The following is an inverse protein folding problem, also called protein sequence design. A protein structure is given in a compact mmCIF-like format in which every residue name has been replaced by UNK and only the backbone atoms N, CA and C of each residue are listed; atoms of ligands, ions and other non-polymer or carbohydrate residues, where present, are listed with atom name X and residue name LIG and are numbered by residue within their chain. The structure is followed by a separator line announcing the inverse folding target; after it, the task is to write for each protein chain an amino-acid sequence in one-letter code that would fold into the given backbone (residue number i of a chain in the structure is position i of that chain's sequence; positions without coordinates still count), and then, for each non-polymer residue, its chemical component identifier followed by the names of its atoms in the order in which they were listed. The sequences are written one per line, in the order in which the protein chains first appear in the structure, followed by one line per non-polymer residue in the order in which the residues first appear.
data_IF_848538268488
#
_entry.id   IF_848538268488
#
_cell.length_a   1.000
_cell.length_b   1.000
_cell.length_c   1.000
_cell.angle_alpha   90.00
_cell.angle_beta   90.00
_cell.angle_gamma   90.00
#
_symmetry.space_group_name_H-M   'P 1'
#
loop_
_entity.id
_entity.type
_entity.pdbx_description
1 polymer ?
#
# COMPACT_ATOMS: atom_id res chain seq x y z
N UNK A 1 -35.20 15.75 19.12
CA UNK A 1 -33.48 16.04 19.20
C UNK A 1 -33.70 14.62 18.53
N UNK A 2 -33.24 14.32 17.47
CA UNK A 2 -32.78 13.64 16.46
C UNK A 2 -31.28 13.86 17.06
N UNK A 3 -30.80 12.74 17.76
CA UNK A 3 -29.01 12.33 17.61
C UNK A 3 -28.69 12.40 16.62
N UNK A 4 -27.60 12.84 16.18
CA UNK A 4 -26.60 12.48 15.06
C UNK A 4 -26.12 11.68 15.24
N UNK A 5 -26.40 10.68 14.67
CA UNK A 5 -25.37 9.93 14.49
C UNK A 5 -24.45 10.22 13.70
N UNK A 6 -22.96 10.52 14.45
CA UNK A 6 -22.21 10.36 13.24
C UNK A 6 -21.25 9.50 12.99
N UNK A 7 -21.33 8.73 11.85
CA UNK A 7 -20.46 7.65 11.42
C UNK A 7 -19.32 8.06 12.02
N UNK A 8 -18.27 7.11 12.98
CA UNK A 8 -16.95 7.41 12.88
C UNK A 8 -16.30 6.92 11.32
N UNK A 9 -15.29 7.64 10.80
CA UNK A 9 -14.31 7.33 9.89
C UNK A 9 -13.68 5.68 10.58
N UNK A 10 -13.99 4.59 9.69
CA UNK A 10 -13.52 3.28 10.29
C UNK A 10 -13.19 2.45 9.13
N UNK A 11 -11.68 1.83 9.63
CA UNK A 11 -10.96 1.25 8.42
C UNK A 11 -10.62 0.15 8.81
N UNK A 12 -11.24 -1.32 8.54
CA UNK A 12 -11.35 -2.78 8.77
C UNK A 12 -10.17 -3.57 8.08
N UNK A 13 -9.80 -4.24 8.04
CA UNK A 13 -8.68 -5.15 7.56
C UNK A 13 -9.51 -6.22 8.10
N UNK A 14 -9.53 -7.48 6.74
CA UNK A 14 -10.41 -8.49 6.83
C UNK A 14 -9.82 -9.53 6.13
N UNK A 15 -8.41 -10.03 6.78
CA UNK A 15 -7.47 -11.05 6.23
C UNK A 15 -8.53 -12.85 6.40
N UNK A 16 -9.12 -13.44 5.04
CA UNK A 16 -9.96 -14.44 5.09
C UNK A 16 -8.89 -15.67 4.83
N UNK A 17 -7.62 -15.58 4.18
CA UNK A 17 -7.07 -16.42 4.33
C UNK A 17 -5.36 -15.84 3.91
N UNK A 18 -4.29 -16.94 3.45
CA UNK A 18 -3.29 -16.26 3.00
C UNK A 18 -2.52 -15.70 1.79
N UNK A 19 -3.76 -15.83 1.03
CA UNK A 19 -4.63 -15.39 -0.58
C UNK A 19 -5.20 -14.36 -0.60
N UNK A 20 -6.28 -14.07 0.19
CA UNK A 20 -7.27 -13.02 0.45
C UNK A 20 -7.75 -12.30 1.40
N UNK A 21 -7.02 -10.91 0.98
CA UNK A 21 -7.51 -9.92 2.64
C UNK A 21 -8.88 -9.44 2.10
N UNK A 22 -9.60 -9.28 3.00
CA UNK A 22 -10.56 -8.09 2.38
C UNK A 22 -10.86 -6.49 3.11
N UNK A 23 -10.79 -5.43 2.80
CA UNK A 23 -10.49 -4.49 3.51
C UNK A 23 -11.64 -3.42 2.87
N UNK A 24 -12.24 -3.11 4.64
CA UNK A 24 -13.56 -2.28 4.36
C UNK A 24 -12.92 -0.41 4.81
N UNK A 25 -14.18 -0.17 4.02
CA UNK A 25 -13.27 1.34 4.72
C UNK A 25 -15.05 2.15 4.68
N UNK A 26 -15.38 2.43 5.71
CA UNK A 26 -16.61 3.51 6.08
C UNK A 26 -16.60 4.53 6.41
N UNK A 27 -17.82 5.46 5.74
CA UNK A 27 -17.65 6.85 6.11
C UNK A 27 -16.19 7.86 6.02
N UNK A 28 -15.42 6.87 5.14
CA UNK A 28 -14.07 7.55 5.05
C UNK A 28 -14.11 9.47 4.02
N UNK A 29 -12.87 10.01 4.65
CA UNK A 29 -12.14 11.30 3.84
C UNK A 29 -10.91 10.91 3.37
N UNK A 30 -10.45 9.68 3.58
CA UNK A 30 -9.17 9.42 3.75
C UNK A 30 -8.53 9.54 2.27
N UNK A 31 -7.11 10.08 2.09
CA UNK A 31 -6.59 10.33 0.90
C UNK A 31 -5.44 8.89 0.73
N UNK A 32 -5.50 8.39 0.11
CA UNK A 32 -4.47 7.51 -0.04
C UNK A 32 -3.55 8.13 -1.34
N UNK A 33 -1.94 8.45 -0.57
CA UNK A 33 -1.10 9.44 -1.87
C UNK A 33 -0.52 8.09 -2.72
N UNK A 34 -0.24 8.70 -3.54
CA UNK A 34 0.58 7.80 -4.64
C UNK A 34 1.26 6.46 -4.48
N UNK A 35 0.96 4.82 -4.33
CA UNK A 35 1.58 3.82 -3.68
C UNK A 35 0.81 2.93 -4.71
N UNK A 36 1.73 1.71 -4.85
CA UNK A 36 1.30 0.53 -5.35
C UNK A 36 1.16 -0.57 -4.59
N UNK A 37 0.70 -1.82 -5.20
CA UNK A 37 0.57 -2.99 -4.36
C UNK A 37 1.66 -4.27 -5.31
N UNK A 38 2.16 -4.59 -5.00
CA UNK A 38 3.50 -5.57 -5.59
C UNK A 38 3.10 -7.06 -6.09
N UNK A 39 2.17 -7.67 -4.99
CA UNK A 39 1.44 -9.03 -5.17
C UNK A 39 0.14 -9.25 -5.11
N UNK A 40 -0.75 -7.51 -4.94
CA UNK A 40 -2.11 -8.19 -4.93
C UNK A 40 -2.54 -7.51 -5.93
N UNK A 41 -3.54 -8.09 -6.65
CA UNK A 41 -4.95 -7.53 -7.36
C UNK A 41 -5.94 -6.64 -6.38
N UNK A 42 -6.34 -5.98 -6.40
CA UNK A 42 -7.09 -5.28 -6.01
C UNK A 42 -8.49 -5.09 -7.15
N UNK A 43 -9.72 -5.33 -6.24
CA UNK A 43 -11.39 -5.34 -7.08
C UNK A 43 -11.58 -4.45 -5.67
N UNK A 44 -12.71 -3.37 -6.10
CA UNK A 44 -13.12 -2.87 -5.30
C UNK A 44 -14.39 -2.53 -5.86
N UNK A 45 -15.24 -1.73 -4.57
CA UNK A 45 -16.81 -1.92 -4.85
C UNK A 45 -17.31 -0.63 -4.16
N UNK A 46 -17.76 0.65 -4.71
CA UNK A 46 -17.96 1.54 -3.75
C UNK A 46 -19.55 1.14 -3.48
N UNK A 47 -19.90 1.60 -2.15
CA UNK A 47 -21.06 1.01 -1.11
C UNK A 47 -21.69 2.61 -0.94
N UNK A 48 -20.64 4.02 -0.53
CA UNK A 48 -21.50 5.22 -0.47
C UNK A 48 -20.47 5.93 -1.23
N UNK A 49 -20.85 7.08 -1.15
CA UNK A 49 -20.68 8.54 -2.37
C UNK A 49 -19.17 8.03 -3.80
N UNK A 50 -18.75 8.82 -3.65
CA UNK A 50 -17.86 8.62 -4.89
C UNK A 50 -16.39 7.93 -4.50
N UNK A 51 -15.58 7.44 -5.17
CA UNK A 51 -14.43 7.32 -5.30
C UNK A 51 -13.48 7.82 -6.18
N UNK A 52 -12.43 8.47 -6.50
CA UNK A 52 -11.54 8.79 -7.45
C UNK A 52 -10.09 7.84 -6.88
N UNK A 53 -10.20 7.63 -8.45
CA UNK A 53 -8.72 6.56 -8.83
C UNK A 53 -8.04 7.11 -9.75
N UNK A 54 -7.10 7.79 -9.38
CA UNK A 54 -5.74 8.09 -9.94
C UNK A 54 -4.49 7.69 -10.67
N UNK A 55 -4.05 7.16 -11.73
CA UNK A 55 -3.06 6.46 -12.54
C UNK A 55 -2.95 6.88 -13.62
N UNK A 56 -1.66 6.78 -13.84
CA UNK A 56 -1.07 7.00 -15.64
C UNK A 56 -1.59 8.39 -15.65
N UNK A 57 -1.72 9.34 -15.18
CA UNK A 57 -2.43 10.97 -15.32
C UNK A 57 -3.82 11.03 -16.07
N UNK A 58 -4.29 9.79 -15.70
CA UNK A 58 -5.71 9.87 -15.66
C UNK A 58 -6.31 9.76 -14.53
N UNK A 59 -7.66 10.23 -14.51
CA UNK A 59 -8.71 9.90 -13.08
C UNK A 59 -9.82 9.78 -13.56
N UNK A 60 -10.49 8.71 -12.34
CA UNK A 60 -11.06 7.45 -12.65
C UNK A 60 -11.91 7.43 -11.47
N UNK A 61 -13.72 8.34 -11.74
CA UNK A 61 -14.74 8.24 -10.75
C UNK A 61 -15.17 7.26 -10.68
N UNK A 62 -15.79 6.64 -9.76
CA UNK A 62 -16.77 5.24 -9.20
C UNK A 62 -17.59 5.63 -8.53
N UNK A 63 -19.11 5.98 -8.94
CA UNK A 63 -19.88 5.98 -7.78
C UNK A 63 -20.40 4.81 -7.71
N UNK A 64 -21.60 5.02 -6.28
CA UNK A 64 -22.37 3.89 -5.66
C UNK A 64 -22.22 2.65 -6.67
N UNK A 65 -22.23 1.83 -6.02
CA UNK A 65 -22.36 0.28 -7.15
C UNK A 65 -21.37 -0.07 -7.94
N UNK A 66 -21.16 0.87 -8.44
CA UNK A 66 -19.39 0.89 -9.47
C UNK A 66 -17.91 0.12 -8.73
N UNK A 67 -17.88 -0.70 -9.56
CA UNK A 67 -16.89 -1.70 -9.21
C UNK A 67 -15.37 -1.09 -10.28
N UNK A 68 -14.06 -1.52 -9.51
CA UNK A 68 -13.05 -0.87 -10.31
C UNK A 68 -11.60 -2.02 -9.90
N UNK A 69 -10.64 -2.07 -10.96
CA UNK A 69 -9.49 -2.98 -10.93
C UNK A 69 -8.59 -2.45 -10.51
N UNK A 70 -7.73 -2.59 -9.43
CA UNK A 70 -6.24 -2.53 -9.61
C UNK A 70 -5.16 -3.38 -9.47
N UNK A 71 -4.52 -3.75 -10.94
CA UNK A 71 -3.22 -4.74 -11.10
C UNK A 71 -2.36 -4.29 -10.14
N UNK A 72 -1.18 -5.29 -9.83
CA UNK A 72 -0.16 -5.13 -9.23
C UNK A 72 0.99 -4.55 -10.01
N UNK A 73 1.79 -4.01 -9.21
CA UNK A 73 2.72 -2.85 -9.59
C UNK A 73 2.55 -1.78 -10.36
N UNK A 74 0.96 -1.36 -10.42
CA UNK A 74 0.51 -0.18 -10.83
C UNK A 74 0.05 0.54 -10.00
N UNK A 75 1.27 2.00 -10.21
CA UNK A 75 1.02 3.30 -9.05
C UNK A 75 -0.11 4.46 -8.58
N UNK A 76 -0.87 4.24 -8.46
CA UNK A 76 -1.94 5.03 -8.27
C UNK A 76 -1.94 5.65 -6.28
N UNK A 77 -2.98 6.82 -6.65
CA UNK A 77 -3.54 7.62 -5.69
C UNK A 77 -4.98 6.75 -5.34
N UNK A 78 -5.68 7.14 -4.35
CA UNK A 78 -7.19 6.85 -4.02
C UNK A 78 -7.45 7.56 -2.83
N UNK A 79 -8.76 8.05 -2.98
CA UNK A 79 -9.68 9.06 -2.45
C UNK A 79 -10.99 9.54 -2.30
N UNK A 80 -11.70 10.89 -2.09
CA UNK A 80 -12.62 10.90 -2.13
C UNK A 80 -13.33 11.36 -3.73
N UNK A 81 -14.00 11.24 -4.30
CA UNK A 81 -14.33 11.92 -5.70
C UNK A 81 -14.70 13.59 -5.11
N UNK A 82 -14.74 13.78 -4.20
CA UNK A 82 -15.54 15.08 -4.15
C UNK A 82 -15.50 15.63 -2.45
N UNK A 83 -15.88 16.66 -2.17
CA UNK A 83 -15.66 16.86 -0.34
C UNK A 83 -16.75 16.02 0.65
N UNK A 84 -17.44 15.35 -0.11
CA UNK A 84 -18.10 14.20 0.42
C UNK A 84 -17.14 12.85 1.30
N UNK A 85 -17.94 12.26 2.11
CA UNK A 85 -17.46 10.32 2.22
C UNK A 85 -17.49 9.93 1.14
N UNK A 86 -16.97 8.72 1.78
CA UNK A 86 -17.07 7.23 0.64
C UNK A 86 -16.78 6.21 1.39
N UNK A 87 -17.95 5.58 1.23
CA UNK A 87 -17.55 3.76 1.74
C UNK A 87 -17.28 2.80 1.01
N UNK A 88 -16.28 1.85 0.52
CA UNK A 88 -15.65 0.97 -0.05
C UNK A 88 -15.70 -0.67 0.41
N UNK A 89 -15.89 -1.78 -0.31
CA UNK A 89 -14.94 -3.00 -0.23
C UNK A 89 -14.13 -3.26 -0.73
N UNK A 90 -12.50 -3.83 -0.41
CA UNK A 90 -12.10 -4.32 -1.49
C UNK A 90 -11.60 -5.63 -1.41
N UNK A 91 -11.41 -6.44 -2.07
CA UNK A 91 -10.77 -7.87 -1.99
C UNK A 91 -9.63 -7.35 -2.43
N UNK A 92 -8.44 -7.85 -1.85
CA UNK A 92 -7.10 -7.72 -1.93
C UNK A 92 -6.22 -9.21 -2.15
N UNK A 93 -6.31 -9.32 -3.39
CA UNK A 93 -6.18 -10.93 -3.84
C UNK A 93 -4.73 -11.02 -4.00
N UNK A 94 -3.95 -11.96 -3.81
CA UNK A 94 -2.18 -12.17 -3.34
C UNK A 94 -2.55 -12.57 -5.04
N UNK A 95 -1.77 -12.03 -5.95
CA UNK A 95 -1.42 -12.40 -7.66
C UNK A 95 -0.50 -13.68 -7.32
N UNK A 96 -0.54 -14.99 -7.70
CA UNK A 96 0.11 -15.91 -8.36
C UNK A 96 1.25 -15.73 -9.29
N UNK A 97 1.86 -15.28 -9.36
CA UNK A 97 2.75 -14.89 -10.82
C UNK A 97 2.64 -13.49 -11.63
N UNK A 98 2.76 -12.53 -10.38
CA UNK A 98 2.56 -11.16 -11.06
C UNK A 98 3.69 -10.84 -12.22
N UNK A 99 5.05 -11.05 -11.95
CA UNK A 99 6.47 -10.96 -12.21
C UNK A 99 6.22 -11.28 -14.26
N UNK A 100 5.25 -12.23 -14.43
CA UNK A 100 5.54 -12.77 -16.21
C UNK A 100 5.03 -11.77 -17.30
N UNK A 101 4.06 -10.61 -16.75
CA UNK A 101 3.85 -9.43 -17.13
C UNK A 101 4.71 -8.38 -17.91
N UNK A 102 5.91 -8.11 -17.15
CA UNK A 102 6.63 -7.71 -17.19
C UNK A 102 8.59 -8.55 -18.00
N UNK A 103 8.01 -8.72 -19.19
CA UNK A 103 8.85 -9.61 -19.69
C UNK A 103 9.72 -8.72 -20.66
N UNK A 104 10.94 -7.48 -20.18
CA UNK A 104 11.04 -7.32 -21.23
C UNK A 104 13.01 -6.58 -20.81
N UNK A 105 14.06 -7.27 -20.41
CA UNK A 105 15.39 -6.79 -20.53
C UNK A 105 15.66 -6.77 -18.98
N UNK A 106 16.13 -7.39 -18.05
CA UNK A 106 16.91 -7.74 -16.73
C UNK A 106 17.65 -6.15 -16.90
N UNK A 107 16.63 -5.27 -17.10
CA UNK A 107 17.12 -3.89 -16.99
C UNK A 107 17.84 -3.53 -14.88
N UNK A 108 18.39 -2.43 -14.79
CA UNK A 108 18.88 -2.41 -13.23
C UNK A 108 18.06 -1.83 -12.74
N UNK A 109 16.78 -1.24 -13.22
CA UNK A 109 15.68 -0.91 -12.70
C UNK A 109 14.76 -2.28 -11.71
N UNK A 110 14.72 -3.55 -12.48
CA UNK A 110 13.98 -4.64 -11.67
C UNK A 110 15.12 -5.11 -10.75
N UNK A 111 16.47 -5.46 -11.18
CA UNK A 111 17.52 -5.52 -9.87
C UNK A 111 17.09 -4.41 -8.65
N UNK A 112 17.01 -2.96 -8.98
CA UNK A 112 16.46 -2.38 -8.43
C UNK A 112 15.52 -2.67 -7.05
N UNK A 113 14.46 -2.68 -7.72
CA UNK A 113 12.64 -3.33 -7.28
C UNK A 113 13.29 -4.50 -6.70
N UNK A 114 13.99 -5.40 -6.89
CA UNK A 114 14.24 -6.74 -6.04
C UNK A 114 14.58 -6.33 -5.29
N UNK A 115 15.59 -5.36 -4.92
CA UNK A 115 16.50 -5.46 -3.47
C UNK A 115 15.97 -4.77 -2.75
N UNK A 116 14.61 -3.62 -3.31
CA UNK A 116 13.79 -3.05 -2.50
C UNK A 116 12.86 -3.51 -1.96
N UNK A 117 12.69 -4.52 -2.40
CA UNK A 117 11.52 -5.87 -1.91
C UNK A 117 12.17 -6.84 -1.09
N UNK A 118 13.38 -7.25 -1.30
CA UNK A 118 13.97 -8.85 -0.10
C UNK A 118 14.55 -7.90 1.29
N UNK A 119 15.15 -6.66 1.26
CA UNK A 119 15.99 -6.23 1.82
C UNK A 119 15.61 -4.77 2.16
N UNK A 120 14.02 -3.86 2.40
CA UNK A 120 13.94 -2.96 2.71
C UNK A 120 14.27 -2.03 3.77
N UNK A 121 14.48 -2.66 4.78
CA UNK A 121 15.06 -2.42 5.97
C UNK A 121 16.99 -1.54 5.51
N UNK A 122 17.36 -2.19 4.94
CA UNK A 122 18.91 -2.42 4.60
C UNK A 122 19.40 -0.62 3.92
N UNK A 123 19.92 0.39 4.47
CA UNK A 123 20.22 1.30 3.66
C UNK A 123 20.57 1.21 2.53
N UNK A 124 20.08 1.98 1.86
CA UNK A 124 20.07 2.20 0.34
C UNK A 124 20.45 3.44 -0.17
N UNK A 125 21.79 3.59 -0.95
CA UNK A 125 22.61 4.36 -1.42
C UNK A 125 22.26 4.28 -2.91
N UNK A 126 21.23 5.41 -3.63
CA UNK A 126 21.35 5.78 -5.55
C UNK A 126 22.60 5.78 -5.80
N UNK A 127 23.72 6.69 -5.04
CA UNK A 127 24.95 7.03 -5.37
C UNK A 127 25.49 6.18 -5.56
N UNK A 128 25.29 5.01 -5.10
CA UNK A 128 26.36 3.66 -5.06
C UNK A 128 26.48 2.83 -5.84
N UNK A 129 24.89 2.79 -6.36
CA UNK A 129 24.52 1.71 -7.35
C UNK A 129 24.68 2.72 -8.57
N UNK A 130 24.16 3.54 -8.95
CA UNK A 130 24.69 4.39 -9.80
C UNK A 130 26.07 4.17 -10.21
N UNK A 131 26.63 4.59 -9.60
CA UNK A 131 28.46 4.21 -9.52
C UNK A 131 28.86 2.92 -10.16
N UNK A 132 28.53 1.95 -9.77
CA UNK A 132 28.70 0.78 -10.26
C UNK A 132 28.23 -0.02 -11.89
N UNK A 133 26.84 0.89 -11.96
CA UNK A 133 26.60 0.59 -13.33
C UNK A 133 26.55 2.05 -14.51
N UNK A 134 27.93 2.64 -14.34
CA UNK A 134 28.12 4.09 -14.73
C UNK A 134 27.13 4.58 -15.45
N UNK A 135 25.93 4.75 -14.35
CA UNK A 135 25.07 5.86 -14.59
C UNK A 135 24.69 6.94 -13.53
N UNK A 136 24.12 7.99 -14.23
CA UNK A 136 23.66 8.95 -13.17
C UNK A 136 22.84 8.79 -12.39
N UNK A 137 23.12 9.48 -10.61
CA UNK A 137 21.67 9.24 -9.67
C UNK A 137 19.93 9.19 -10.27
N UNK A 138 20.05 10.76 -10.75
CA UNK A 138 18.98 11.34 -11.65
C UNK A 138 18.31 10.62 -12.36
N UNK A 139 19.29 9.64 -13.85
CA UNK A 139 18.83 9.26 -14.60
C UNK A 139 18.15 7.61 -14.07
N UNK A 140 18.96 7.41 -12.89
CA UNK A 140 18.32 6.03 -12.28
C UNK A 140 17.26 6.48 -11.76
N UNK A 141 17.02 7.46 -11.25
CA UNK A 141 15.67 7.63 -10.32
C UNK A 141 14.48 7.90 -11.23
N UNK A 142 14.97 8.86 -12.64
CA UNK A 142 13.53 8.91 -13.45
C UNK A 142 13.44 7.42 -14.31
N UNK A 143 14.52 6.28 -14.38
CA UNK A 143 14.07 5.43 -14.95
C UNK A 143 13.57 4.62 -14.36
N UNK A 144 13.75 4.31 -12.72
CA UNK A 144 13.20 3.36 -11.91
C UNK A 144 11.10 4.20 -11.70
N UNK A 145 11.37 5.73 -11.95
CA UNK A 145 9.82 6.32 -11.38
C UNK A 145 8.89 5.95 -12.92
N UNK A 146 9.73 6.12 -14.12
CA UNK A 146 9.21 5.86 -15.02
C UNK A 146 8.54 4.07 -15.34
N UNK A 147 9.34 3.28 -15.01
CA UNK A 147 8.95 1.89 -14.74
C UNK A 147 8.11 1.26 -13.74
N UNK A 148 7.98 2.30 -12.25
CA UNK A 148 7.19 1.88 -11.49
C UNK A 148 6.15 3.26 -10.70
N UNK A 149 6.13 3.95 -11.25
CA UNK A 149 5.44 5.01 -11.23
C UNK A 149 5.68 5.66 -9.75
N UNK A 150 7.06 5.11 -9.04
CA UNK A 150 7.48 5.19 -7.80
C UNK A 150 8.77 6.03 -7.71
N UNK A 151 9.02 7.07 -6.94
CA UNK A 151 10.82 6.99 -6.73
C UNK A 151 11.13 5.55 -5.77
N UNK A 152 12.56 5.67 -6.13
CA UNK A 152 13.24 4.17 -5.31
C UNK A 152 13.12 4.82 -4.37
N UNK A 153 13.03 5.43 -3.15
CA UNK A 153 12.60 6.11 -1.60
C UNK A 153 11.24 5.92 -1.29
N UNK A 154 10.41 6.14 -2.05
CA UNK A 154 8.98 5.81 -2.35
C UNK A 154 8.54 4.67 -1.87
N UNK A 155 8.85 3.81 -2.92
CA UNK A 155 8.93 2.06 -3.24
C UNK A 155 9.36 1.42 -2.14
N UNK A 156 11.00 2.11 -1.40
CA UNK A 156 11.29 1.30 0.42
C UNK A 156 10.32 1.55 1.46
N UNK A 157 9.86 3.03 1.43
CA UNK A 157 8.99 3.28 2.28
C UNK A 157 7.80 2.24 2.35
N UNK A 158 7.18 2.15 0.64
CA UNK A 158 6.36 1.46 1.36
C UNK A 158 6.38 -0.58 1.25
N UNK A 159 8.10 -0.78 0.87
CA UNK A 159 8.06 -2.18 1.06
C UNK A 159 8.15 -2.27 2.57
N UNK A 160 9.05 -1.42 3.37
CA UNK A 160 9.16 -1.33 4.29
C UNK A 160 7.82 -1.76 5.28
N UNK A 161 6.87 -1.02 4.72
CA UNK A 161 5.36 -0.74 5.53
C UNK A 161 5.15 -2.22 5.18
N UNK A 162 5.06 -2.88 4.22
CA UNK A 162 4.56 -4.31 3.78
C UNK A 162 5.29 -5.02 4.76
N UNK A 163 6.95 -5.14 4.90
CA UNK A 163 7.21 -5.90 5.97
C UNK A 163 6.64 -5.99 7.17
N UNK A 164 6.20 -4.45 7.39
CA UNK A 164 6.12 -3.75 8.78
C UNK A 164 4.68 -4.79 9.43
N UNK A 165 3.63 -4.82 8.30
CA UNK A 165 2.46 -5.57 8.81
C UNK A 165 2.57 -7.20 8.64
N UNK A 166 3.99 -7.62 7.66
CA UNK A 166 3.53 -8.93 8.22
C UNK A 166 4.53 -9.26 9.44
N UNK A 167 5.22 -8.57 10.19
CA UNK A 167 5.73 -8.79 11.39
C UNK A 167 4.54 -8.49 12.64
N UNK A 168 3.99 -7.31 12.41
CA UNK A 168 2.82 -7.08 13.02
C UNK A 168 2.03 -8.72 13.15
N UNK A 169 1.65 -8.93 12.31
CA UNK A 169 0.66 -10.00 11.65
C UNK A 169 1.35 -11.48 12.71
N UNK A 170 2.47 -11.55 12.52
CA UNK A 170 3.10 -12.51 13.42
C UNK A 170 3.17 -11.91 15.19
N UNK A 171 2.68 -10.89 15.37
CA UNK A 171 2.38 -10.95 16.95
C UNK A 171 3.83 -10.42 17.44
N UNK A 172 4.77 -9.11 16.54
CA UNK A 172 5.65 -8.31 17.07
C UNK A 172 5.29 -7.26 17.63
N UNK A 173 5.80 -6.63 18.71
CA UNK A 173 5.27 -5.13 18.69
C UNK A 173 5.84 -4.39 17.79
N UNK A 174 4.93 -2.97 17.76
CA UNK A 174 5.12 -1.93 17.14
C UNK A 174 6.52 -1.44 17.19
N UNK A 175 7.30 -1.52 18.41
CA UNK A 175 8.72 -0.91 18.12
C UNK A 175 9.58 -2.03 18.02
N UNK A 176 9.43 -2.89 18.01
CA UNK A 176 10.29 -3.86 17.16
C UNK A 176 9.98 -3.92 15.91
N UNK A 177 9.13 -3.54 15.56
CA UNK A 177 8.85 -3.33 13.70
C UNK A 177 9.44 -2.04 13.44
N UNK A 178 9.01 -1.29 14.00
CA UNK A 178 9.66 0.30 13.81
C UNK A 178 11.56 -0.08 13.61
N UNK A 179 12.04 -0.78 14.25
CA UNK A 179 13.53 -0.95 14.44
C UNK A 179 13.81 -2.48 13.09
N UNK A 180 13.19 -3.10 13.49
CA UNK A 180 13.37 -4.42 12.31
C UNK A 180 12.95 -4.07 10.83
N UNK A 181 12.09 -2.86 10.43
CA UNK A 181 11.70 -2.36 9.13
C UNK A 181 12.54 -0.87 8.86
N UNK A 182 13.87 -0.78 9.74
CA UNK A 182 14.96 0.44 9.48
C UNK A 182 14.23 1.44 9.41
N UNK A 183 13.27 1.77 9.51
CA UNK A 183 12.94 3.59 10.31
C UNK A 183 13.75 3.86 11.40
N UNK A 184 14.13 5.05 11.26
CA UNK A 184 15.07 6.09 12.29
C UNK A 184 14.27 5.98 13.86
N UNK A 185 13.35 6.08 13.95
CA UNK A 185 12.30 5.87 14.90
C UNK A 185 10.89 5.66 14.37
N UNK A 186 10.26 5.61 15.96
CA UNK A 186 9.01 5.22 16.03
C UNK A 186 7.89 6.08 15.43
N UNK A 187 8.00 7.46 15.76
CA UNK A 187 7.25 8.78 15.24
C UNK A 187 7.21 8.55 13.44
N UNK A 188 8.68 8.78 12.75
CA UNK A 188 8.56 8.27 11.63
C UNK A 188 7.84 6.93 10.95
N UNK A 189 7.55 5.96 11.82
CA UNK A 189 7.02 4.62 11.38
C UNK A 189 5.79 4.80 11.71
N UNK A 190 5.18 5.04 12.87
CA UNK A 190 3.66 5.76 13.17
C UNK A 190 2.95 6.29 11.80
N UNK A 191 3.46 7.51 11.46
CA UNK A 191 3.39 8.25 10.55
C UNK A 191 2.93 7.92 9.24
N UNK A 192 4.57 7.01 8.71
CA UNK A 192 4.57 6.32 6.98
C UNK A 192 3.36 5.19 7.40
N UNK A 193 3.33 4.67 8.25
CA UNK A 193 2.06 3.40 8.58
C UNK A 193 0.85 3.77 8.04
N UNK A 194 0.25 4.97 8.93
CA UNK A 194 -0.87 5.28 8.93
C UNK A 194 -1.12 5.82 8.03
N UNK A 195 -0.02 6.76 7.26
CA UNK A 195 -0.38 7.08 5.79
C UNK A 195 -0.89 6.39 4.92
N UNK A 196 -0.09 5.47 4.81
CA UNK A 196 -0.12 4.29 3.89
C UNK A 196 -0.90 3.07 3.92
N UNK A 197 -1.39 2.60 5.42
CA UNK A 197 -2.36 1.38 5.50
C UNK A 197 -3.60 2.23 5.93
N UNK A 198 -3.57 3.17 6.48
CA UNK A 198 -4.58 4.03 7.14
C UNK A 198 -5.03 3.88 8.83
N UNK A 199 -4.63 2.43 9.31
CA UNK A 199 -4.87 2.84 10.49
C UNK A 199 -3.28 2.77 11.55
N UNK A 200 -3.40 3.48 12.65
CA UNK A 200 -2.11 3.19 13.56
C UNK A 200 -1.18 1.84 13.43
N UNK A 201 -0.45 1.52 14.24
CA UNK A 201 0.22 -0.01 13.62
C UNK A 201 -0.27 -0.62 14.92
N UNK A 202 -0.90 -0.29 16.34
CA UNK A 202 -1.62 -1.22 16.95
C UNK A 202 -3.02 -1.35 16.62
N UNK A 203 -3.67 -0.33 16.31
CA UNK A 203 -4.90 -0.72 15.34
C UNK A 203 -4.86 -1.56 14.60
N UNK A 204 -4.39 -1.71 13.57
CA UNK A 204 -3.95 -2.32 12.81
C UNK A 204 -3.05 -4.20 12.94
N UNK A 205 -2.97 -4.16 13.66
CA UNK A 205 -2.43 -5.28 14.44
C UNK A 205 -3.71 -5.86 15.59
N UNK A 206 -4.27 -4.98 16.06
CA UNK A 206 -5.74 -5.51 16.50
C UNK A 206 -6.40 -5.98 15.44
N UNK A 207 -6.80 -5.24 14.50
CA UNK A 207 -7.63 -6.00 13.56
C UNK A 207 -7.42 -6.98 13.10
N UNK A 208 -5.90 -7.64 12.57
CA UNK A 208 -5.74 -8.64 12.44
C UNK A 208 -5.42 -9.66 13.44
N UNK A 209 -5.33 -9.72 14.33
CA UNK A 209 -5.40 -10.67 15.87
C UNK A 209 -6.35 -11.26 15.68
N UNK A 210 -7.58 -10.21 15.64
CA UNK A 210 -8.99 -10.58 16.12
C UNK A 210 -9.54 -11.11 15.17
N UNK A 211 -8.95 -12.17 14.29
CA UNK A 211 -9.58 -13.06 13.61
C UNK A 211 -9.95 -14.46 13.78
N UNK A 212 -11.16 -14.82 14.68
CA UNK A 212 -12.08 -15.62 13.99
C UNK A 212 -13.34 -15.65 14.60
N UNK A 213 -14.39 -14.81 14.52
CA UNK A 213 -15.42 -15.03 15.43
C UNK A 213 -16.15 -16.83 15.22
N UNK A 214 -15.78 -17.51 13.59
CA UNK A 214 -16.28 -18.84 13.45
C UNK A 214 -14.98 -19.45 13.66
N UNK A 215 -13.88 -19.51 14.26
CA UNK A 215 -13.24 -20.34 14.47
C UNK A 215 -13.82 -22.14 14.49
N UNK A 216 -13.84 -22.68 13.05
CA UNK A 216 -13.27 -23.85 12.88
C UNK A 216 -11.87 -23.95 12.50
#
# INVERSE_FOLDING_TARGET
MEETFVMEEQIRYCKINDIIEEVHYFHSRKNYPLHTHTDHAIIGTVTEGSVSIKENNEDYTFNLGESFHIMPNVAHMLGPADENVYSMVCLCIKAVDSDEVYQSIEDYSTQLKQQLLDTPEAEFSISDMSKSISVSPFHMIRQFKAAYGLTPHQFQIQSRIRKAQKLLEQGKSVTEVAYATGFCDQSHFNHSFKKIVGLVPSEYRQSVIHKNPNGQ
#
